data_IF_656314852662
#
_entry.id   IF_656314852662
#
_cell.length_a   1.000
_cell.length_b   1.000
_cell.length_c   1.000
_cell.angle_alpha   90.00
_cell.angle_beta   90.00
_cell.angle_gamma   90.00
#
_symmetry.space_group_name_H-M   'P 1'
#
loop_
_entity.id
_entity.type
_entity.pdbx_description
1 polymer ?
#
# COMPACT_ATOMS: atom_id res chain seq x y z
N UNK A 1 -1.66 17.16 17.48
CA UNK A 1 -3.31 17.13 16.69
C UNK A 1 -3.00 16.99 15.52
N UNK A 2 -3.00 15.97 14.41
CA UNK A 2 -2.74 15.63 13.51
C UNK A 2 -3.88 16.95 12.34
N UNK A 3 -2.98 17.58 11.79
CA UNK A 3 -3.47 18.81 10.64
C UNK A 3 -3.53 18.43 9.35
N UNK A 4 -4.76 18.26 9.13
CA UNK A 4 -5.48 17.31 7.54
C UNK A 4 -5.36 19.07 6.52
N UNK A 5 -5.03 19.88 7.01
CA UNK A 5 -5.15 20.91 5.46
C UNK A 5 -3.58 20.87 5.51
N UNK A 6 -2.48 21.08 6.51
CA UNK A 6 -1.46 21.04 6.08
C UNK A 6 -0.60 19.78 5.45
N UNK A 7 -1.18 18.45 5.82
CA UNK A 7 -1.24 17.99 5.13
C UNK A 7 -1.28 17.69 3.65
N UNK A 8 -2.90 17.85 3.87
CA UNK A 8 -3.35 18.16 2.20
C UNK A 8 -2.45 19.14 1.17
N UNK A 9 -1.93 20.22 2.06
CA UNK A 9 -1.03 20.85 1.15
C UNK A 9 0.55 20.03 0.57
N UNK A 10 1.06 19.53 1.78
CA UNK A 10 2.32 18.52 1.74
C UNK A 10 1.71 17.95 0.31
N UNK A 11 1.10 16.89 0.57
CA UNK A 11 0.61 16.01 -0.60
C UNK A 11 0.35 16.48 -1.89
N UNK A 12 0.06 17.86 -1.71
CA UNK A 12 -0.33 18.58 -2.98
C UNK A 12 0.62 19.18 -3.96
N UNK A 13 2.04 19.68 -2.77
CA UNK A 13 3.40 20.00 -3.15
C UNK A 13 3.92 18.71 -3.80
N UNK A 14 3.30 17.69 -3.33
CA UNK A 14 4.46 16.23 -4.00
C UNK A 14 3.39 15.43 -5.38
N UNK A 15 1.95 16.34 -6.03
CA UNK A 15 1.47 15.53 -6.40
C UNK A 15 2.07 16.40 -7.99
N UNK A 16 2.11 15.47 -9.16
CA UNK A 16 2.72 15.69 -10.57
C UNK A 16 1.70 15.02 -11.62
N UNK A 17 1.58 15.63 -12.65
CA UNK A 17 0.26 15.09 -13.92
C UNK A 17 0.39 13.74 -14.34
N UNK A 18 2.12 13.58 -14.02
CA UNK A 18 2.23 12.12 -15.24
C UNK A 18 3.13 10.79 -14.29
N UNK A 19 3.94 11.56 -13.09
CA UNK A 19 4.40 10.39 -12.58
C UNK A 19 3.77 10.17 -11.18
N UNK A 20 3.28 11.12 -10.12
CA UNK A 20 2.47 11.09 -9.08
C UNK A 20 1.37 11.84 -9.29
N UNK A 21 0.47 11.49 -10.12
CA UNK A 21 -0.79 11.74 -10.43
C UNK A 21 -2.02 12.13 -8.87
N UNK A 22 -1.80 11.43 -8.04
CA UNK A 22 -2.69 11.45 -6.32
C UNK A 22 -1.67 10.91 -5.65
N UNK A 23 -1.92 11.76 -4.06
CA UNK A 23 -1.63 11.11 -2.96
C UNK A 23 -2.87 11.23 -1.85
N UNK A 24 -2.74 10.64 -1.39
CA UNK A 24 -4.51 10.80 -0.02
C UNK A 24 -3.55 9.66 1.27
N UNK A 25 -4.07 10.30 1.71
CA UNK A 25 -4.04 9.26 3.61
C UNK A 25 -5.47 9.10 4.02
N UNK A 26 -5.80 7.66 4.46
CA UNK A 26 -6.93 7.48 4.89
C UNK A 26 -6.69 5.70 5.90
N UNK A 27 -7.82 5.75 6.33
CA UNK A 27 -8.28 4.31 7.59
C UNK A 27 -8.15 3.14 6.73
N UNK A 28 -7.54 1.96 6.90
CA UNK A 28 -7.95 0.71 6.48
C UNK A 28 -9.42 0.61 6.26
N UNK A 29 -10.22 1.12 6.87
CA UNK A 29 -11.96 0.84 6.42
C UNK A 29 -12.37 2.10 5.65
N UNK A 30 -11.69 3.06 4.72
CA UNK A 30 -11.30 3.80 3.57
C UNK A 30 -11.79 5.12 4.00
N UNK A 31 -11.63 5.67 5.28
CA UNK A 31 -11.99 6.89 5.50
C UNK A 31 -10.83 7.50 5.61
N UNK A 32 -11.38 8.88 3.89
CA UNK A 32 -10.53 9.78 3.65
C UNK A 32 -10.19 10.71 4.71
N UNK A 33 -8.85 11.14 4.94
CA UNK A 33 -8.13 12.06 6.24
C UNK A 33 -7.47 13.13 5.41
N UNK A 34 -6.58 13.11 4.48
CA UNK A 34 -6.16 14.32 3.60
C UNK A 34 -5.70 13.82 2.29
N UNK A 35 -5.68 14.46 1.20
CA UNK A 35 -5.58 14.03 -0.16
C UNK A 35 -5.25 15.58 -0.96
N UNK A 36 -4.39 15.37 -2.16
CA UNK A 36 -4.28 16.35 -3.08
C UNK A 36 -5.39 17.10 -3.55
N UNK A 37 -5.60 18.34 -3.79
CA UNK A 37 -6.17 19.42 -4.29
C UNK A 37 -5.51 19.79 -5.65
N UNK A 38 -6.44 20.29 -6.34
CA UNK A 38 -7.63 19.94 -6.74
C UNK A 38 -7.61 18.68 -7.16
N UNK A 39 -8.91 18.09 -6.37
CA UNK A 39 -9.52 16.51 -7.27
C UNK A 39 -10.73 16.42 -7.05
N UNK A 40 -11.15 15.67 -7.89
CA UNK A 40 -12.37 15.05 -8.41
C UNK A 40 -13.18 13.99 -7.22
N UNK A 41 -13.86 14.43 -6.39
CA UNK A 41 -14.33 13.23 -5.15
C UNK A 41 -14.70 12.14 -5.60
N UNK A 42 -15.76 12.28 -7.09
CA UNK A 42 -16.70 10.94 -7.18
C UNK A 42 -15.50 9.91 -7.56
N UNK A 43 -14.02 10.55 -8.41
CA UNK A 43 -13.19 9.57 -8.91
C UNK A 43 -12.12 8.91 -7.54
N UNK A 44 -11.91 10.15 -6.97
CA UNK A 44 -11.71 10.09 -5.69
C UNK A 44 -11.75 8.55 -4.92
N UNK A 45 -13.11 8.81 -4.25
CA UNK A 45 -13.94 7.80 -3.47
C UNK A 45 -13.90 6.12 -4.58
N UNK A 46 -13.61 6.45 -5.38
CA UNK A 46 -13.63 4.90 -6.54
C UNK A 46 -12.16 4.15 -5.95
N UNK A 47 -11.32 5.09 -6.13
CA UNK A 47 -9.64 4.86 -5.66
C UNK A 47 -9.72 4.55 -4.68
N UNK A 48 -10.12 5.27 -3.26
CA UNK A 48 -10.28 5.06 -1.91
C UNK A 48 -11.07 4.28 -1.94
N UNK A 49 -12.02 3.91 -2.20
CA UNK A 49 -12.95 2.00 -2.15
C UNK A 49 -11.67 1.16 -2.56
N UNK A 50 -11.67 1.44 -3.70
CA UNK A 50 -10.57 0.00 -4.39
C UNK A 50 -9.54 -0.21 -3.61
N UNK A 51 -8.71 0.56 -2.98
CA UNK A 51 -7.49 0.80 -1.70
C UNK A 51 -7.85 -0.33 -0.73
N UNK A 52 -8.60 0.60 -0.16
CA UNK A 52 -9.48 0.41 0.98
C UNK A 52 -9.87 -1.47 0.80
N UNK A 53 -10.84 -1.94 0.12
CA UNK A 53 -11.11 -3.33 0.04
C UNK A 53 -9.75 -4.17 -0.69
N UNK A 54 -8.94 -3.75 -1.25
CA UNK A 54 -8.01 -4.80 -1.96
C UNK A 54 -6.93 -4.81 -0.33
N UNK A 55 -6.79 -3.75 0.13
CA UNK A 55 -5.68 -3.85 1.69
C UNK A 55 -6.51 -4.98 2.49
N UNK A 56 -7.88 -4.79 2.72
CA UNK A 56 -9.07 -5.70 3.85
C UNK A 56 -8.63 -7.23 3.33
N UNK A 57 -8.44 -7.23 2.10
CA UNK A 57 -8.77 -8.86 1.38
C UNK A 57 -7.28 -9.63 1.66
N UNK A 58 -6.04 -8.65 1.70
CA UNK A 58 -5.14 -9.27 1.77
C UNK A 58 -4.69 -9.60 3.40
N UNK A 59 -5.45 -8.47 4.20
CA UNK A 59 -5.14 -8.86 5.73
C UNK A 59 -6.06 -9.66 6.00
N UNK A 60 -7.43 -9.93 5.55
CA UNK A 60 -7.77 -11.33 6.29
C UNK A 60 -7.07 -12.46 6.04
N UNK A 61 -6.51 -12.47 5.01
CA UNK A 61 -5.82 -13.83 4.64
C UNK A 61 -5.08 -14.51 4.87
N UNK A 62 -4.10 -13.28 5.29
CA UNK A 62 -3.33 -13.58 6.80
C UNK A 62 -3.52 -14.30 8.62
N UNK A 63 -5.27 -13.44 8.38
CA UNK A 63 -5.79 -14.59 9.67
C UNK A 63 -6.63 -15.77 9.69
N UNK A 64 -7.16 -16.36 8.18
CA UNK A 64 -7.23 -17.69 7.50
C UNK A 64 -6.07 -18.92 7.51
N UNK A 65 -5.30 -18.75 7.84
CA UNK A 65 -4.22 -19.82 7.52
C UNK A 65 -4.45 -21.00 8.56
N UNK A 66 -4.59 -22.58 7.51
CA UNK A 66 -4.64 -23.38 8.79
C UNK A 66 -3.66 -23.99 9.40
N UNK A 67 -3.00 -23.50 9.77
CA UNK A 67 -1.53 -23.91 10.80
C UNK A 67 -1.00 -22.55 11.58
N UNK A 68 -2.07 -22.30 12.46
CA UNK A 68 -2.49 -21.54 13.72
C UNK A 68 -1.39 -22.10 15.11
N UNK A 69 -0.59 -23.27 15.52
CA UNK A 69 -0.30 -24.20 16.36
C UNK A 69 1.13 -23.78 16.85
N UNK A 70 1.92 -23.21 15.37
CA UNK A 70 3.85 -23.28 16.09
C UNK A 70 3.93 -21.94 15.51
N UNK A 71 3.49 -20.74 15.30
CA UNK A 71 4.15 -19.69 14.41
C UNK A 71 3.93 -18.20 15.59
N UNK A 72 4.38 -18.32 17.12
CA UNK A 72 4.25 -17.23 17.77
C UNK A 72 5.33 -16.18 17.57
N UNK A 73 6.44 -16.77 17.01
CA UNK A 73 7.42 -15.70 16.32
C UNK A 73 7.62 -15.14 15.06
N UNK A 74 6.74 -15.59 14.23
CA UNK A 74 6.45 -15.59 13.32
C UNK A 74 5.59 -14.54 12.32
N UNK A 75 4.82 -14.79 12.92
CA UNK A 75 3.93 -13.52 12.99
C UNK A 75 3.84 -12.04 12.75
N UNK A 76 5.15 -11.07 13.10
CA UNK A 76 5.47 -9.94 13.02
C UNK A 76 5.69 -10.02 11.69
N UNK A 77 6.19 -11.07 11.09
CA UNK A 77 7.09 -10.78 9.57
C UNK A 77 5.92 -11.12 7.93
N UNK A 78 4.78 -11.13 8.42
CA UNK A 78 3.48 -11.66 7.41
C UNK A 78 2.45 -9.92 7.43
N UNK A 79 2.85 -9.46 8.66
CA UNK A 79 1.83 -8.12 8.26
C UNK A 79 2.42 -7.14 7.07
N UNK A 80 1.02 -6.67 6.66
CA UNK A 80 0.34 -6.44 5.29
C UNK A 80 1.00 -5.08 5.46
N UNK A 81 2.53 -4.71 4.48
CA UNK A 81 2.60 -3.37 5.17
C UNK A 81 2.84 -2.96 3.87
N UNK A 82 3.07 -3.26 2.62
CA UNK A 82 2.78 -2.08 1.52
C UNK A 82 1.92 -3.15 0.30
N UNK A 83 1.03 -2.47 -0.30
CA UNK A 83 -0.08 -3.22 -1.21
C UNK A 83 0.69 -2.29 -2.45
N UNK A 84 0.72 -3.29 -3.84
CA UNK A 84 0.77 -2.82 -5.02
C UNK A 84 -0.27 -2.92 -6.14
N UNK A 85 -0.66 -2.34 -6.77
CA UNK A 85 -1.83 -2.56 -7.46
C UNK A 85 -1.76 -1.94 -8.92
N UNK A 86 -1.32 -2.91 -9.64
CA UNK A 86 -1.04 -2.60 -11.26
C UNK A 86 -2.21 -2.25 -12.17
N UNK A 87 -2.57 -1.22 -12.73
CA UNK A 87 -3.53 -1.41 -13.43
C UNK A 87 -3.02 -0.72 -15.23
N UNK A 88 -3.45 -0.84 -16.30
CA UNK A 88 -3.64 -0.57 -17.88
C UNK A 88 -2.96 0.84 -17.77
N UNK A 89 -3.55 1.72 -16.91
CA UNK A 89 -3.36 3.06 -16.89
C UNK A 89 -3.07 4.24 -15.88
N UNK A 90 -2.69 3.68 -14.66
CA UNK A 90 -1.87 3.51 -13.15
C UNK A 90 -1.69 2.83 -12.39
N UNK A 91 -0.38 2.79 -11.66
CA UNK A 91 -0.34 2.12 -10.51
C UNK A 91 -0.67 2.79 -8.98
N UNK A 92 -1.28 1.64 -8.48
CA UNK A 92 -2.04 2.18 -6.78
C UNK A 92 -0.87 1.81 -5.72
N UNK A 93 -0.37 2.80 -5.39
CA UNK A 93 0.47 1.55 -4.41
C UNK A 93 0.02 1.97 -2.56
N UNK A 94 -0.06 1.32 -1.67
CA UNK A 94 -0.53 1.78 -0.99
C UNK A 94 0.49 1.12 0.76
N UNK A 95 0.61 1.91 1.77
CA UNK A 95 1.46 1.88 2.43
C UNK A 95 1.00 2.19 3.41
N UNK A 96 1.22 0.99 4.68
CA UNK A 96 1.12 1.37 6.17
C UNK A 96 1.84 2.59 6.75
N UNK A 97 1.68 3.59 7.46
CA UNK A 97 2.34 4.19 8.14
C UNK A 97 2.08 4.22 9.38
N UNK A 98 1.08 3.69 10.58
CA UNK A 98 0.66 3.23 11.55
C UNK A 98 -0.60 2.35 11.34
N UNK A 99 -0.66 1.44 12.17
CA UNK A 99 -2.03 0.36 12.26
C UNK A 99 -3.33 1.05 11.65
N UNK A 100 -3.71 1.93 11.90
CA UNK A 100 -5.11 2.85 11.70
C UNK A 100 -4.95 3.77 10.26
N UNK A 101 -3.25 3.58 9.86
CA UNK A 101 -3.21 4.85 8.95
C UNK A 101 -2.20 4.17 7.85
N UNK A 102 -3.22 4.41 6.49
CA UNK A 102 -2.59 4.06 5.13
C UNK A 102 -1.91 5.50 4.53
N UNK A 103 -1.14 5.27 3.83
CA UNK A 103 -0.62 6.23 2.08
C UNK A 103 -0.85 5.73 1.58
N UNK A 104 -1.36 6.69 0.33
CA UNK A 104 -1.78 5.68 -0.88
C UNK A 104 -1.15 6.97 -2.40
N UNK A 105 -0.61 6.04 -2.84
CA UNK A 105 -0.22 6.96 -4.16
C UNK A 105 -0.60 6.33 -5.28
N UNK A 106 -1.37 7.54 -6.12
CA UNK A 106 -1.99 7.21 -7.36
C UNK A 106 -0.66 7.28 -8.79
N UNK A 107 -0.23 6.67 -9.15
CA UNK A 107 0.94 6.85 -9.98
C UNK A 107 0.49 6.31 -11.56
N UNK A 108 1.10 7.32 -12.43
CA UNK A 108 0.55 7.21 -14.35
C UNK A 108 1.51 6.44 -14.75
N UNK A 109 1.45 5.74 -15.69
CA UNK A 109 2.41 4.82 -16.27
C UNK A 109 2.39 5.15 -17.66
N UNK A 110 3.57 4.71 -18.14
CA UNK A 110 3.40 4.97 -20.08
C UNK A 110 2.60 4.00 -20.35
N UNK A 111 2.05 4.28 -21.51
CA UNK A 111 1.60 3.18 -22.72
C UNK A 111 1.53 1.80 -22.49
N UNK A 112 1.09 0.84 -21.65
CA UNK A 112 1.37 -0.19 -21.36
C UNK A 112 1.53 -1.54 -22.75
N UNK A 113 2.07 -2.69 -22.77
CA UNK A 113 1.44 -3.29 -24.47
C UNK A 113 0.22 -3.97 -23.66
N UNK A 114 -0.67 -4.18 -24.90
CA UNK A 114 -1.85 -4.96 -24.92
C UNK A 114 -1.68 -6.30 -24.04
N UNK A 115 -0.65 -7.16 -23.96
CA UNK A 115 -0.52 -8.29 -23.35
C UNK A 115 -0.89 -7.79 -21.24
N UNK A 116 -0.96 -6.80 -21.33
CA UNK A 116 -0.65 -6.33 -19.89
C UNK A 116 -1.42 -6.77 -18.90
N UNK A 117 -1.75 -7.77 -18.21
CA UNK A 117 -2.67 -8.34 -17.09
C UNK A 117 -2.28 -7.38 -16.01
N UNK A 118 -3.56 -6.91 -15.29
CA UNK A 118 -3.37 -6.41 -14.00
C UNK A 118 -3.14 -7.20 -13.43
N UNK A 119 -2.30 -6.30 -12.09
CA UNK A 119 -1.51 -7.48 -11.41
C UNK A 119 -1.75 -6.75 -9.83
N UNK A 120 -1.61 -7.71 -8.82
CA UNK A 120 -1.55 -7.06 -7.19
C UNK A 120 0.37 -7.84 -6.64
N UNK A 121 0.30 -7.26 -5.86
CA UNK A 121 1.19 -7.64 -4.97
C UNK A 121 1.56 -7.40 -3.89
N UNK A 122 1.53 -7.72 -2.11
CA UNK A 122 1.53 -7.70 -1.25
C UNK A 122 2.34 -7.69 -0.64
N UNK A 123 3.02 -6.96 0.20
CA UNK A 123 4.78 -7.28 0.60
C UNK A 123 4.50 -6.67 2.17
N UNK A 124 5.46 -8.04 2.76
CA UNK A 124 5.37 -7.43 3.98
C UNK A 124 6.53 -6.42 4.82
N UNK A 125 6.28 -6.43 5.93
CA UNK A 125 7.81 -5.08 6.62
C UNK A 125 9.18 -5.31 6.06
N UNK A 126 9.74 -6.41 5.88
CA UNK A 126 11.27 -6.67 5.24
C UNK A 126 10.79 -6.68 3.52
N UNK A 127 9.67 -6.18 3.26
CA UNK A 127 9.46 -5.85 1.39
C UNK A 127 9.56 -7.12 0.90
N UNK A 128 9.31 -8.72 1.96
CA UNK A 128 9.67 -9.69 1.13
C UNK A 128 7.80 -10.31 0.62
N UNK A 129 7.94 -10.65 -0.51
CA UNK A 129 6.74 -10.50 -1.02
C UNK A 129 5.59 -12.26 -0.32
N UNK A 130 4.74 -11.67 -0.08
CA UNK A 130 3.75 -11.87 1.00
C UNK A 130 3.06 -13.07 -0.43
N UNK A 131 3.10 -14.33 -0.54
CA UNK A 131 2.69 -14.62 -1.96
C UNK A 131 1.01 -14.60 -2.33
N UNK A 132 0.45 -14.15 -3.42
CA UNK A 132 -0.41 -13.92 -3.49
C UNK A 132 -1.28 -15.51 -4.54
N UNK A 133 -2.39 -15.88 -3.62
CA UNK A 133 -3.21 -17.00 -3.90
C UNK A 133 -3.64 -17.05 -5.40
N UNK A 134 -3.78 -16.33 -6.16
CA UNK A 134 -4.19 -16.37 -7.30
C UNK A 134 -3.59 -16.74 -8.88
N UNK A 135 -2.36 -17.42 -8.45
CA UNK A 135 -1.65 -18.58 -9.38
C UNK A 135 -1.50 -19.60 -8.76
N UNK A 136 -2.08 -20.33 -7.69
CA UNK A 136 -2.23 -21.84 -7.64
C UNK A 136 -2.78 -22.79 -8.63
N UNK A 137 -3.17 -22.53 -9.87
CA UNK A 137 -3.55 -23.40 -10.67
C UNK A 137 -2.38 -23.91 -11.44
N UNK A 138 -0.89 -23.97 -11.80
CA UNK A 138 -0.41 -24.86 -12.82
C UNK A 138 1.34 -24.72 -12.04
N UNK A 139 1.75 -25.86 -12.28
CA UNK A 139 2.86 -26.20 -11.89
C UNK A 139 3.47 -26.54 -10.54
N UNK A 140 3.24 -27.96 -10.45
CA UNK A 140 4.01 -28.87 -9.92
C UNK A 140 5.30 -29.15 -10.85
N UNK A 141 6.51 -29.04 -10.10
CA UNK A 141 7.85 -29.26 -10.27
C UNK A 141 8.64 -28.82 -11.01
N UNK A 142 9.88 -27.77 -10.42
CA UNK A 142 11.01 -28.66 -10.57
C UNK A 142 11.69 -27.66 -9.38
N UNK A 143 13.01 -28.21 -8.60
CA UNK A 143 13.36 -27.60 -8.06
C UNK A 143 15.08 -27.55 -8.91
N UNK A 144 15.57 -26.20 -9.37
CA UNK A 144 16.75 -26.06 -9.57
C UNK A 144 17.22 -24.87 -8.47
N UNK A 145 18.46 -24.75 -7.91
CA UNK A 145 19.20 -23.82 -7.25
C UNK A 145 19.52 -22.95 -8.34
N UNK A 146 19.88 -21.72 -7.76
CA UNK A 146 20.33 -20.32 -8.13
C UNK A 146 19.96 -19.15 -8.19
N UNK A 147 20.92 -18.64 -7.11
CA UNK A 147 20.72 -17.18 -6.73
C UNK A 147 19.94 -16.30 -5.97
N UNK A 148 20.14 -15.69 -5.11
CA UNK A 148 20.45 -14.33 -4.34
C UNK A 148 20.23 -13.62 -5.17
N UNK A 149 19.43 -13.00 -5.84
CA UNK A 149 18.88 -11.89 -6.66
C UNK A 149 17.41 -11.61 -5.71
N UNK A 150 18.09 -10.32 -4.68
CA UNK A 150 17.03 -9.36 -3.98
C UNK A 150 15.65 -9.35 -5.18
N UNK A 151 14.52 -9.60 -4.91
CA UNK A 151 13.52 -8.93 -5.84
C UNK A 151 13.68 -7.46 -5.76
N UNK A 152 14.33 -6.87 -6.53
CA UNK A 152 14.21 -4.98 -6.78
C UNK A 152 13.24 -5.26 -7.50
N UNK A 153 12.25 -4.22 -7.34
CA UNK A 153 11.42 -3.83 -7.80
C UNK A 153 11.23 -3.68 -8.99
N UNK A 154 10.91 -3.97 -10.28
CA UNK A 154 10.69 -3.75 -11.51
C UNK A 154 11.32 -2.27 -12.20
N UNK A 155 12.44 -2.44 -12.64
CA UNK A 155 13.13 -1.03 -13.21
C UNK A 155 12.38 -0.44 -14.17
N UNK A 156 12.23 0.88 -13.54
CA UNK A 156 11.35 1.54 -14.69
C UNK A 156 10.33 2.75 -13.06
N UNK A 157 9.50 3.03 -14.08
CA UNK A 157 8.32 3.56 -13.16
C UNK A 157 8.20 3.71 -12.52
N UNK A 158 7.48 2.25 -11.67
CA UNK A 158 7.16 1.49 -10.65
C UNK A 158 8.17 1.69 -9.55
N UNK A 159 9.46 1.12 -9.39
CA UNK A 159 10.42 1.61 -8.84
C UNK A 159 10.71 3.29 -8.44
N UNK A 160 10.17 4.22 -9.33
CA UNK A 160 10.36 5.54 -8.90
C UNK A 160 9.09 5.90 -7.78
N UNK A 161 7.73 5.66 -8.15
CA UNK A 161 6.85 5.19 -7.72
C UNK A 161 7.12 5.04 -6.01
N UNK A 162 7.66 3.70 -5.97
CA UNK A 162 8.11 3.10 -4.89
C UNK A 162 8.84 4.04 -4.07
N UNK A 163 10.21 4.45 -4.66
CA UNK A 163 11.13 5.22 -3.97
C UNK A 163 10.07 6.68 -3.34
N UNK A 164 9.82 7.27 -3.77
CA UNK A 164 8.37 7.95 -3.57
C UNK A 164 7.88 7.97 -2.64
N UNK A 165 6.74 6.70 -2.87
CA UNK A 165 6.22 6.35 -1.59
C UNK A 165 6.84 6.34 -0.17
N UNK A 166 8.17 5.64 -0.15
CA UNK A 166 8.93 4.91 0.98
C UNK A 166 9.33 6.42 1.32
N UNK A 167 9.37 7.53 0.28
CA UNK A 167 10.08 8.88 1.02
C UNK A 167 9.36 9.29 2.02
N UNK A 168 8.00 9.57 1.35
CA UNK A 168 7.09 10.51 2.05
C UNK A 168 6.66 10.25 3.04
N UNK A 169 6.38 8.11 2.90
CA UNK A 169 5.75 7.51 4.50
C UNK A 169 6.47 7.85 5.63
N UNK A 170 8.51 7.86 4.89
CA UNK A 170 9.19 8.12 5.87
C UNK A 170 9.72 9.54 6.63
N UNK A 171 8.93 10.64 5.84
CA UNK A 171 9.05 11.56 6.59
C UNK A 171 7.57 12.28 7.05
N UNK A 172 6.69 11.54 6.72
CA UNK A 172 5.21 11.63 7.89
C UNK A 172 5.76 11.11 8.78
N UNK A 173 5.84 9.45 8.84
CA UNK A 173 6.43 8.55 9.84
C UNK A 173 6.90 9.06 10.94
N UNK A 174 8.34 10.29 10.29
CA UNK A 174 9.68 10.54 11.31
C UNK A 174 8.83 11.85 12.31
N UNK A 175 7.73 12.58 11.29
CA UNK A 175 7.07 13.52 11.77
C UNK A 175 6.36 13.74 12.90
N UNK A 176 5.21 12.12 12.96
CA UNK A 176 4.74 12.04 13.79
C UNK A 176 5.25 11.49 14.96
N UNK A 177 6.46 10.59 14.84
CA UNK A 177 7.03 10.37 16.20
C UNK A 177 7.88 11.64 17.11
N UNK A 178 8.34 12.51 16.28
CA UNK A 178 8.51 13.68 16.65
C UNK A 178 7.67 14.44 17.39
N UNK A 179 6.34 14.41 16.73
CA UNK A 179 5.13 15.13 17.76
C UNK A 179 4.40 14.20 18.58
N UNK A 180 4.79 13.13 18.80
CA UNK A 180 4.68 11.84 19.48
C UNK A 180 3.08 11.52 19.32
N UNK A 181 2.73 11.97 18.00
CA UNK A 181 1.11 11.47 17.35
C UNK A 181 1.23 9.82 16.84
N UNK A 182 -0.25 9.58 17.50
CA UNK A 182 -0.56 8.21 17.56
C UNK A 182 -1.86 7.98 17.02
N UNK A 183 -2.27 7.92 15.62
CA UNK A 183 -3.50 7.48 15.54
C UNK A 183 -4.34 6.47 15.95
N UNK A 184 -5.43 7.22 17.20
CA UNK A 184 -6.28 5.75 17.76
C UNK A 184 -6.70 4.87 17.25
N UNK A 185 -6.75 3.81 17.79
CA UNK A 185 -7.18 2.52 17.67
C UNK A 185 -9.02 2.56 17.66
N UNK A 186 -9.23 2.08 16.59
CA UNK A 186 -10.67 2.30 16.32
C UNK A 186 -11.55 1.22 17.26
N UNK A 187 -10.76 0.39 17.97
CA UNK A 187 -10.86 -0.34 18.99
C UNK A 187 -11.60 0.50 20.43
N UNK A 188 -11.01 0.99 20.79
CA UNK A 188 -10.91 2.23 21.94
C UNK A 188 -12.26 2.92 21.38
N UNK A 189 -13.38 3.20 20.68
CA UNK A 189 -14.68 3.72 20.67
C UNK A 189 -15.59 2.88 20.57
N UNK A 190 -15.12 1.27 21.08
CA UNK A 190 -16.74 0.32 20.99
C UNK A 190 -17.26 0.52 22.39
N UNK A 191 -17.63 1.69 23.50
CA UNK A 191 -17.59 1.61 24.62
C UNK A 191 -18.89 2.98 24.34
N UNK A 192 -20.11 2.88 23.46
CA UNK A 192 -21.11 3.68 24.03
C UNK A 192 -22.18 3.36 22.60
#
# INVERSE_FOLDING_TARGET
MLNAKALSELLSKNSDQRLCKRWYLMTPNGTLLAYTQPTDMKDLRKQVAVAALSWQDHQQAEIGGPNSDLASAASTQRQLYTLIIESETSNVLVRQIQPELLLVLEGGVPPRKRTFGPQTTAEGLDGELLHDRAAADSASVSSLAGSTMSSAPAGGVLGLHRKKLDAMAAAIASDFEQTGFKMPDESVNKFF
#
